data_IF_382886254550
#
_entry.id   IF_382886254550
#
_cell.length_a   1.000
_cell.length_b   1.000
_cell.length_c   1.000
_cell.angle_alpha   90.00
_cell.angle_beta   90.00
_cell.angle_gamma   90.00
#
_symmetry.space_group_name_H-M   'P 1'
#
loop_
_entity.id
_entity.type
_entity.pdbx_description
1 polymer ?
#
# COMPACT_ATOMS: atom_id res chain seq x y z
N UNK A 1 7.91 17.94 13.01
CA UNK A 1 8.53 18.29 11.85
C UNK A 1 8.16 17.45 10.38
N UNK A 2 7.80 18.05 9.11
CA UNK A 2 8.23 16.96 7.74
C UNK A 2 8.89 17.64 7.16
N UNK A 3 9.17 16.57 6.21
CA UNK A 3 10.31 16.72 5.20
C UNK A 3 9.62 16.70 3.60
N UNK A 4 9.75 17.31 2.34
CA UNK A 4 9.68 16.71 1.26
C UNK A 4 10.38 15.65 0.96
N UNK A 5 9.22 14.14 0.73
CA UNK A 5 9.97 13.49 0.20
C UNK A 5 8.95 12.50 -0.77
N UNK A 6 9.41 11.41 -1.14
CA UNK A 6 8.88 10.51 -2.53
C UNK A 6 8.72 9.00 -2.01
N UNK A 7 8.00 8.34 -2.25
CA UNK A 7 7.71 6.93 -2.07
C UNK A 7 7.43 6.63 -3.03
N UNK A 8 8.56 5.14 -3.16
CA UNK A 8 9.08 4.05 -4.14
C UNK A 8 8.24 2.87 -4.03
N UNK A 9 8.25 1.90 -5.06
CA UNK A 9 7.90 0.80 -4.81
C UNK A 9 9.18 -0.10 -4.85
N UNK A 10 9.22 -1.39 -4.57
CA UNK A 10 10.43 -2.43 -4.88
C UNK A 10 10.79 -3.04 -6.05
N UNK A 11 10.09 -2.49 -7.13
CA UNK A 11 10.86 -2.95 -8.71
C UNK A 11 11.55 -2.20 -9.00
N UNK A 12 12.27 -2.82 -9.75
CA UNK A 12 13.65 -2.11 -10.27
C UNK A 12 13.63 -1.33 -11.61
N UNK A 13 12.45 -0.70 -11.47
CA UNK A 13 12.16 0.24 -12.76
C UNK A 13 12.25 2.08 -12.18
N UNK A 14 12.55 3.00 -13.06
CA UNK A 14 12.79 4.19 -12.65
C UNK A 14 11.68 4.73 -12.31
N UNK A 15 10.11 4.00 -13.20
CA UNK A 15 9.14 4.89 -13.01
C UNK A 15 8.10 4.71 -12.02
N UNK A 16 8.74 3.25 -11.15
CA UNK A 16 7.74 2.65 -10.12
C UNK A 16 7.64 3.70 -8.87
N UNK A 17 6.76 4.60 -8.92
CA UNK A 17 6.95 5.78 -8.14
C UNK A 17 5.50 5.99 -7.62
N UNK A 18 5.14 5.26 -6.44
CA UNK A 18 3.63 5.74 -5.60
C UNK A 18 3.22 7.70 -5.58
N UNK A 19 4.49 8.48 -4.86
CA UNK A 19 4.13 9.21 -4.49
C UNK A 19 5.74 10.37 -4.47
N UNK A 20 5.15 11.09 -5.88
CA UNK A 20 6.44 11.98 -6.11
C UNK A 20 6.70 13.14 -5.38
N UNK A 21 6.26 14.17 -4.50
CA UNK A 21 6.14 14.76 -3.81
C UNK A 21 4.89 14.97 -2.55
N UNK A 22 5.54 14.33 -1.26
CA UNK A 22 4.65 14.25 0.10
C UNK A 22 5.45 14.71 1.35
N UNK A 23 4.57 15.75 2.09
CA UNK A 23 5.30 16.04 3.11
C UNK A 23 5.35 14.58 4.27
N UNK A 24 6.13 13.92 4.75
CA UNK A 24 6.30 12.93 5.79
C UNK A 24 7.17 13.40 6.79
N UNK A 25 6.68 12.93 8.00
CA UNK A 25 8.11 12.65 9.47
C UNK A 25 8.88 12.25 8.97
N UNK A 26 10.15 12.42 9.69
CA UNK A 26 11.04 11.36 9.39
C UNK A 26 10.40 9.98 9.81
N UNK A 27 10.80 8.74 9.05
CA UNK A 27 10.78 7.55 9.13
C UNK A 27 12.21 6.55 8.94
N UNK A 28 12.24 5.70 9.47
CA UNK A 28 13.10 4.96 9.57
C UNK A 28 12.76 3.26 8.66
N UNK A 29 14.12 2.75 8.50
CA UNK A 29 13.32 1.31 8.10
C UNK A 29 12.63 0.06 8.86
N UNK A 30 11.51 -0.19 8.18
CA UNK A 30 10.62 -1.14 8.69
C UNK A 30 9.56 -0.12 9.71
N UNK A 31 9.21 1.21 8.81
CA UNK A 31 8.20 1.89 9.30
C UNK A 31 7.16 1.28 8.80
N UNK A 32 5.53 1.60 8.91
CA UNK A 32 4.89 1.71 8.16
C UNK A 32 3.90 2.77 7.64
N UNK A 33 3.53 2.35 6.34
CA UNK A 33 2.90 3.58 6.06
C UNK A 33 1.13 2.41 5.37
N UNK A 34 0.10 3.06 6.08
CA UNK A 34 -1.07 2.74 5.84
C UNK A 34 -1.76 3.26 4.90
N UNK A 35 -2.41 3.32 3.78
CA UNK A 35 -3.22 3.21 2.95
C UNK A 35 -4.33 3.01 2.52
N UNK A 36 -5.53 4.14 2.94
CA UNK A 36 -7.00 3.69 3.13
C UNK A 36 -7.49 3.88 1.30
N UNK A 37 -8.76 3.33 1.19
CA UNK A 37 -9.34 2.96 0.08
C UNK A 37 -9.26 2.76 -0.56
N UNK A 38 -7.60 0.78 -0.52
CA UNK A 38 -7.34 0.76 -1.89
C UNK A 38 -8.07 -0.73 -2.14
N UNK A 39 -9.60 -0.76 -2.20
CA UNK A 39 -10.28 -1.81 -2.29
C UNK A 39 -10.81 -1.91 -3.81
N UNK A 40 -11.17 -1.20 -4.70
CA UNK A 40 -11.30 -1.07 -5.84
C UNK A 40 -10.00 -1.03 -7.02
N UNK A 41 -9.94 -1.32 -7.95
CA UNK A 41 -8.85 -1.41 -9.04
C UNK A 41 -7.69 -1.18 -8.60
N UNK A 42 -7.20 -2.34 -7.78
CA UNK A 42 -5.98 -2.39 -6.64
C UNK A 42 -5.84 -3.59 -7.27
N UNK A 43 -5.76 -4.79 -6.63
CA UNK A 43 -5.45 -5.86 -6.57
C UNK A 43 -6.08 -6.75 -7.82
N UNK A 44 -7.11 -6.36 -8.32
CA UNK A 44 -7.63 -7.19 -9.71
C UNK A 44 -6.52 -6.89 -10.97
N UNK A 45 -5.78 -5.80 -11.14
CA UNK A 45 -5.01 -5.89 -11.82
C UNK A 45 -3.48 -6.11 -11.43
N UNK A 46 -3.04 -6.14 -10.36
CA UNK A 46 -1.66 -6.24 -9.80
C UNK A 46 -1.44 -7.98 -10.21
N UNK A 47 0.13 -7.64 -11.03
CA UNK A 47 0.93 -8.57 -11.20
C UNK A 47 2.48 -8.85 -10.22
N UNK A 48 2.86 -9.80 -10.70
CA UNK A 48 4.24 -10.51 -9.57
C UNK A 48 5.58 -10.00 -10.73
N UNK A 49 5.28 -8.85 -11.54
CA UNK A 49 6.60 -8.16 -11.61
C UNK A 49 7.44 -8.41 -10.96
N UNK A 50 9.15 -8.17 -11.77
CA UNK A 50 9.94 -8.62 -11.30
C UNK A 50 10.09 -9.17 -9.69
N UNK A 51 8.88 -10.76 -9.68
CA UNK A 51 9.22 -11.30 -8.58
C UNK A 51 8.53 -11.21 -7.35
N UNK A 52 8.15 -9.76 -7.03
CA UNK A 52 7.17 -9.23 -6.18
C UNK A 52 6.17 -10.22 -6.11
N UNK A 53 5.58 -10.38 -5.11
CA UNK A 53 4.14 -11.22 -4.79
C UNK A 53 3.27 -10.15 -4.29
N UNK A 54 1.85 -10.22 -4.81
CA UNK A 54 0.64 -10.01 -4.55
C UNK A 54 0.21 -9.71 -3.19
N UNK A 55 0.13 -8.51 -2.15
CA UNK A 55 0.03 -8.75 -0.64
C UNK A 55 -1.29 -9.65 -0.62
N UNK A 56 -1.22 -10.11 0.83
CA UNK A 56 -2.12 -11.33 1.36
C UNK A 56 -3.35 -10.45 1.92
N UNK A 57 -4.65 -10.75 1.65
CA UNK A 57 -5.61 -10.47 2.05
C UNK A 57 -6.28 -11.27 3.37
N UNK A 58 -6.60 -10.21 4.30
CA UNK A 58 -7.08 -10.24 5.79
C UNK A 58 -8.29 -9.85 5.65
N UNK A 59 -9.27 -10.67 5.81
CA UNK A 59 -10.75 -10.72 5.74
C UNK A 59 -11.74 -10.81 7.10
N UNK A 60 -11.87 -9.96 7.43
CA UNK A 60 -12.93 -9.40 8.70
C UNK A 60 -14.21 -9.01 8.59
N UNK A 61 -15.45 -9.51 9.43
CA UNK A 61 -16.51 -9.04 9.59
C UNK A 61 -17.28 -9.24 11.07
N UNK A 62 -17.57 -7.76 11.29
CA UNK A 62 -18.09 -7.85 12.95
C UNK A 62 -19.40 -8.58 12.92
N UNK A 63 -19.47 -9.10 14.13
CA UNK A 63 -20.18 -10.29 13.93
C UNK A 63 -22.11 -9.80 13.91
N UNK A 64 -22.30 -8.70 14.77
CA UNK A 64 -23.24 -7.79 13.99
C UNK A 64 -23.82 -8.25 12.59
N UNK A 65 -22.49 -7.65 11.83
CA UNK A 65 -22.45 -7.64 10.59
C UNK A 65 -22.72 -8.93 9.59
N UNK A 66 -22.07 -9.64 10.74
CA UNK A 66 -22.68 -11.65 9.80
C UNK A 66 -23.66 -12.34 10.48
N UNK A 67 -24.37 -11.82 11.24
CA UNK A 67 -25.71 -12.18 11.60
C UNK A 67 -26.91 -12.03 10.56
N UNK A 68 -26.87 -10.54 9.97
CA UNK A 68 -27.43 -10.09 8.97
C UNK A 68 -27.39 -10.26 7.35
N UNK A 69 -26.44 -11.09 7.03
CA UNK A 69 -25.72 -11.32 5.84
C UNK A 69 -26.67 -12.97 5.92
#
# INVERSE_FOLDING_TARGET
MTLESSVWRPTCDGIDCVLKKVQLPMLEVDDWFYFEKIGAYTVSTACAFNGMQTPRRVYFCDAAVWLVV
#
